data_IF_025369294437
#
_entry.id   IF_025369294437
#
_cell.length_a   1.000
_cell.length_b   1.000
_cell.length_c   1.000
_cell.angle_alpha   90.00
_cell.angle_beta   90.00
_cell.angle_gamma   90.00
#
_symmetry.space_group_name_H-M   'P 1'
#
loop_
_entity.id
_entity.type
_entity.pdbx_description
1 polymer ?
#
# COMPACT_ATOMS: atom_id res chain seq x y z
N UNK A 1 11.62 -18.63 19.61
CA UNK A 1 10.75 -18.86 18.30
C UNK A 1 10.88 -17.82 17.55
N UNK A 2 10.89 -18.05 16.12
CA UNK A 2 10.64 -16.97 15.11
C UNK A 2 9.47 -16.30 14.95
N UNK A 3 9.45 -14.92 15.02
CA UNK A 3 8.18 -14.41 15.34
C UNK A 3 7.68 -14.36 14.37
N UNK A 4 6.32 -14.83 14.02
CA UNK A 4 5.45 -15.16 13.07
C UNK A 4 4.46 -13.64 12.63
N UNK A 5 4.49 -12.77 11.49
CA UNK A 5 4.40 -11.24 11.39
C UNK A 5 3.65 -10.96 10.36
N UNK A 6 2.27 -11.10 10.69
CA UNK A 6 1.18 -10.48 9.60
C UNK A 6 2.04 -8.71 8.54
N UNK A 7 2.26 -9.04 7.72
CA UNK A 7 1.95 -7.55 6.52
C UNK A 7 0.78 -7.16 6.19
N UNK A 8 0.04 -6.64 6.58
CA UNK A 8 -1.12 -6.10 5.90
C UNK A 8 -1.14 -5.10 5.15
N UNK A 9 -1.70 -5.30 3.71
CA UNK A 9 -1.40 -4.41 2.61
C UNK A 9 -3.00 -3.71 2.47
N UNK A 10 -3.05 -2.50 2.45
CA UNK A 10 -4.05 -1.81 2.45
C UNK A 10 -4.30 -1.18 0.48
N UNK A 11 -3.69 -0.06 0.90
CA UNK A 11 -3.24 0.71 -0.86
C UNK A 11 -1.37 1.17 -1.40
N UNK A 12 -0.71 -0.08 -0.43
CA UNK A 12 0.37 -0.05 -0.67
C UNK A 12 1.32 -1.39 -1.87
N UNK A 13 0.21 -2.16 -2.72
CA UNK A 13 0.11 -2.81 -3.47
C UNK A 13 1.88 -3.32 -4.32
N UNK A 14 2.75 -2.81 -3.70
CA UNK A 14 3.88 -3.17 -4.46
C UNK A 14 5.24 -3.49 -3.09
N UNK A 15 6.31 -4.01 -3.99
CA UNK A 15 7.19 -4.97 -3.27
C UNK A 15 8.68 -4.18 -2.95
N UNK A 16 8.85 -3.07 -4.00
CA UNK A 16 9.73 -2.48 -3.66
C UNK A 16 9.17 -0.94 -2.58
N UNK A 17 10.29 -0.51 -2.14
CA UNK A 17 10.39 1.12 -0.87
C UNK A 17 8.93 0.55 -0.19
N UNK A 18 8.84 -0.72 0.46
CA UNK A 18 7.66 -1.23 1.08
C UNK A 18 8.01 -1.17 2.57
N UNK A 19 8.03 -0.45 3.46
CA UNK A 19 8.88 -0.38 4.70
C UNK A 19 8.59 -1.37 5.84
N UNK A 20 7.07 -1.96 5.80
CA UNK A 20 6.21 -2.96 6.42
C UNK A 20 7.06 -3.88 5.96
N UNK A 21 6.72 -4.47 4.48
CA UNK A 21 7.33 -5.74 4.57
C UNK A 21 8.84 -5.59 4.50
N UNK A 22 9.49 -5.17 4.52
CA UNK A 22 11.25 -4.63 4.37
C UNK A 22 11.55 -5.48 6.01
N UNK A 23 10.99 -4.69 6.89
CA UNK A 23 11.04 -4.68 8.44
C UNK A 23 10.59 -6.01 8.84
N UNK A 24 9.42 -6.69 8.08
CA UNK A 24 8.96 -7.79 8.53
C UNK A 24 9.47 -9.58 8.73
N UNK A 25 10.55 -9.20 6.93
CA UNK A 25 11.12 -9.96 6.78
C UNK A 25 12.58 -10.24 7.21
N UNK A 26 12.99 -9.00 8.05
CA UNK A 26 14.23 -9.05 8.67
C UNK A 26 13.70 -9.67 9.92
N UNK A 27 13.17 -9.58 10.25
CA UNK A 27 12.14 -9.86 12.33
C UNK A 27 11.78 -11.35 12.44
N UNK A 28 11.15 -11.59 11.31
CA UNK A 28 10.70 -13.27 11.59
C UNK A 28 9.85 -13.88 9.95
N UNK A 29 9.02 -14.83 9.96
CA UNK A 29 7.91 -15.48 9.35
C UNK A 29 7.17 -14.35 8.31
N UNK A 30 6.83 -14.27 7.50
CA UNK A 30 6.00 -13.50 7.20
C UNK A 30 4.52 -14.02 6.60
N UNK A 31 3.34 -13.37 6.88
CA UNK A 31 2.19 -13.56 6.23
C UNK A 31 1.77 -12.27 4.96
N UNK A 32 1.97 -12.37 4.28
CA UNK A 32 1.23 -11.21 3.76
C UNK A 32 -0.25 -11.48 3.41
N UNK A 33 -1.28 -10.01 4.35
CA UNK A 33 -2.26 -10.61 4.06
C UNK A 33 -3.01 -8.92 3.61
N UNK A 34 -4.13 -9.38 2.30
CA UNK A 34 -5.23 -8.49 1.77
C UNK A 34 -6.48 -8.76 2.51
N UNK A 35 -7.44 -7.87 3.01
CA UNK A 35 -8.64 -7.73 3.60
C UNK A 35 -9.04 -6.88 2.96
N UNK A 36 -10.35 -7.71 1.48
CA UNK A 36 -11.23 -6.38 1.41
C UNK A 36 -12.59 -6.10 2.17
N UNK A 37 -12.43 -5.66 2.68
CA UNK A 37 -13.18 -4.69 3.87
C UNK A 37 -14.32 -3.88 2.97
N UNK A 38 -15.32 -3.86 3.47
CA UNK A 38 -16.81 -3.72 2.35
C UNK A 38 -17.43 -2.10 3.12
N UNK A 39 -16.72 -1.81 4.48
CA UNK A 39 -16.89 -1.00 4.96
C UNK A 39 -16.16 0.64 4.23
N UNK A 40 -15.24 0.08 3.79
CA UNK A 40 -14.62 1.33 2.83
C UNK A 40 -14.90 1.25 1.37
N UNK A 41 -15.68 2.40 0.78
CA UNK A 41 -16.44 2.40 -0.56
C UNK A 41 -15.66 2.96 -1.00
N UNK A 42 -15.33 2.29 -2.13
CA UNK A 42 -14.59 2.94 -3.17
C UNK A 42 -15.53 2.59 -5.28
N UNK A 43 -15.58 3.41 -5.56
CA UNK A 43 -15.58 3.58 -7.09
C UNK A 43 -15.32 2.31 -7.98
N UNK A 44 -15.90 2.03 -8.81
CA UNK A 44 -15.84 0.98 -9.77
C UNK A 44 -14.48 0.70 -10.52
N UNK A 45 -13.64 1.98 -10.82
CA UNK A 45 -12.79 2.18 -11.70
C UNK A 45 -11.67 1.57 -10.36
N UNK A 46 -11.75 2.69 -9.70
CA UNK A 46 -11.13 1.90 -8.62
C UNK A 46 -10.96 0.45 -8.12
N UNK A 47 -12.09 0.07 -8.47
CA UNK A 47 -12.39 -1.31 -7.99
C UNK A 47 -11.55 -2.05 -9.11
N UNK A 48 -11.47 -1.46 -10.68
CA UNK A 48 -10.74 -2.11 -11.32
C UNK A 48 -9.13 -2.24 -11.22
N UNK A 49 -8.71 -0.92 -10.80
CA UNK A 49 -7.71 -1.25 -10.96
C UNK A 49 -7.00 -2.03 -9.45
N UNK A 50 -7.62 -1.54 -8.31
CA UNK A 50 -7.25 -2.64 -7.65
C UNK A 50 -7.40 -4.04 -7.85
N UNK A 51 -8.33 -4.88 -8.56
CA UNK A 51 -8.57 -6.01 -8.82
C UNK A 51 -6.64 -6.47 -9.48
N UNK A 52 -6.56 -5.40 -10.47
CA UNK A 52 -5.18 -5.89 -11.17
C UNK A 52 -3.62 -5.82 -10.36
N UNK A 53 -4.44 -4.64 -9.35
CA UNK A 53 -2.75 -4.55 -8.40
C UNK A 53 -2.78 -5.90 -7.26
N UNK A 54 -3.84 -6.48 -6.76
CA UNK A 54 -4.08 -7.09 -5.96
C UNK A 54 -3.25 -8.44 -6.31
N UNK A 55 -3.86 -8.39 -7.86
CA UNK A 55 -3.14 -10.07 -8.81
C UNK A 55 -2.26 -9.80 -8.82
N UNK A 56 -1.28 -8.51 -9.40
CA UNK A 56 0.57 -8.65 -9.82
C UNK A 56 1.07 -8.86 -7.95
N UNK A 57 0.80 -7.77 -7.14
CA UNK A 57 1.30 -8.27 -5.81
C UNK A 57 1.39 -10.01 -5.54
N UNK A 58 0.07 -10.72 -5.33
CA UNK A 58 0.39 -11.82 -5.52
C UNK A 58 1.08 -12.68 -5.68
N UNK A 59 1.10 -12.47 -7.37
CA UNK A 59 1.95 -13.08 -8.45
C UNK A 59 3.49 -12.95 -7.90
N UNK A 60 4.18 -11.29 -7.72
CA UNK A 60 5.22 -11.15 -7.45
C UNK A 60 5.62 -11.98 -5.93
N UNK A 61 4.28 -11.78 -4.85
CA UNK A 61 4.98 -13.00 -3.55
C UNK A 61 5.08 -14.10 -3.68
N UNK A 62 4.29 -14.51 -4.71
CA UNK A 62 4.40 -15.99 -4.84
C UNK A 62 6.06 -16.71 -5.53
N UNK A 63 6.70 -15.58 -6.69
CA UNK A 63 7.92 -15.62 -7.08
C UNK A 63 8.93 -15.53 -5.89
N UNK A 64 8.60 -14.67 -4.68
CA UNK A 64 9.68 -14.56 -3.51
C UNK A 64 9.27 -15.94 -2.62
N UNK A 65 8.71 -17.08 -2.73
CA UNK A 65 8.17 -18.23 -1.85
C UNK A 65 7.57 -17.83 -0.92
N UNK A 66 6.06 -16.55 -1.42
CA UNK A 66 5.07 -16.88 -0.40
C UNK A 66 3.74 -16.44 -1.10
N UNK A 67 2.94 -15.92 -0.81
CA UNK A 67 1.41 -15.70 -1.57
C UNK A 67 1.02 -14.48 -0.55
N UNK A 68 -0.17 -13.93 -1.05
CA UNK A 68 -0.81 -13.42 -0.55
C UNK A 68 -2.19 -13.72 0.00
N UNK A 69 -2.43 -13.82 0.97
CA UNK A 69 -3.94 -13.89 1.86
C UNK A 69 -4.60 -13.38 1.31
N UNK A 70 -5.98 -14.04 1.14
CA UNK A 70 -7.00 -12.58 1.08
C UNK A 70 -8.20 -13.16 1.51
N UNK A 71 -8.60 -12.19 2.44
CA UNK A 71 -10.05 -12.34 3.52
C UNK A 71 -10.76 -10.84 2.78
N UNK A 72 -11.98 -11.33 3.31
CA UNK A 72 -13.00 -10.51 3.29
C UNK A 72 -14.09 -10.48 4.67
N UNK A 73 -14.31 -9.27 4.91
CA UNK A 73 -14.75 -9.09 6.53
C UNK A 73 -14.31 -7.62 6.63
N UNK A 74 -14.50 -7.08 8.15
CA UNK A 74 -14.30 -6.33 8.94
C UNK A 74 -12.81 -6.30 9.05
N UNK A 75 -11.92 -5.56 8.99
CA UNK A 75 -10.21 -5.44 8.58
C UNK A 75 -9.49 -6.25 10.22
N UNK A 76 -10.10 -5.42 11.13
CA UNK A 76 -9.39 -6.00 12.76
C UNK A 76 -10.58 -7.46 13.22
N UNK A 77 -11.66 -7.86 12.27
CA UNK A 77 -11.87 -9.05 13.13
C UNK A 77 -11.30 -10.17 11.68
N UNK A 78 -11.00 -10.15 11.03
CA UNK A 78 -10.43 -11.00 10.14
C UNK A 78 -8.75 -11.23 10.16
N UNK A 79 -7.54 -9.67 10.85
CA UNK A 79 -6.86 -9.86 11.65
C UNK A 79 -6.56 -10.82 12.94
N UNK A 80 -7.71 -10.68 13.72
CA UNK A 80 -8.06 -11.42 15.13
C UNK A 80 -8.07 -12.41 15.00
N UNK A 81 -8.78 -13.16 13.33
CA UNK A 81 -9.07 -14.83 13.45
C UNK A 81 -7.66 -15.43 13.00
N UNK A 82 -6.56 -14.51 12.14
CA UNK A 82 -5.70 -14.95 11.37
C UNK A 82 -4.03 -15.25 12.76
N UNK A 83 -4.40 -14.12 13.55
CA UNK A 83 -4.02 -14.34 14.95
C UNK A 83 -3.95 -15.82 15.78
N UNK A 84 -5.39 -15.79 15.99
CA UNK A 84 -5.63 -17.07 16.72
C UNK A 84 -5.61 -18.28 16.43
N UNK A 85 -5.89 -18.27 15.08
CA UNK A 85 -5.48 -19.21 13.84
C UNK A 85 -3.84 -20.31 13.83
N UNK A 86 -2.58 -19.41 13.86
CA UNK A 86 -1.64 -19.48 13.31
C UNK A 86 -0.39 -19.23 14.39
N UNK A 87 -1.04 -18.37 15.43
CA UNK A 87 0.02 -18.22 16.85
C UNK A 87 1.10 -17.26 16.14
N UNK A 88 0.43 -16.03 15.35
CA UNK A 88 0.42 -14.71 15.29
C UNK A 88 1.18 -13.93 16.25
N UNK A 89 2.37 -13.52 16.40
CA UNK A 89 3.33 -12.72 17.50
C UNK A 89 3.41 -11.43 16.92
N UNK A 90 2.92 -10.38 16.07
CA UNK A 90 3.42 -9.21 15.54
C UNK A 90 2.33 -8.94 14.25
N UNK A 91 1.55 -7.87 13.82
CA UNK A 91 1.27 -7.32 12.66
C UNK A 91 1.66 -5.78 12.27
N UNK A 92 2.23 -5.93 11.41
CA UNK A 92 3.09 -4.54 10.39
C UNK A 92 2.33 -4.31 9.22
N UNK A 93 2.10 -3.13 9.54
CA UNK A 93 1.51 -1.98 8.04
C UNK A 93 1.96 -0.64 7.99
N UNK A 94 1.80 -0.67 6.70
CA UNK A 94 1.78 1.10 6.14
C UNK A 94 0.58 1.92 6.76
N UNK A 95 1.15 3.32 6.57
CA UNK A 95 -0.22 3.86 7.44
C UNK A 95 -0.86 4.46 5.95
N UNK A 96 -1.92 4.41 6.20
CA UNK A 96 -3.11 4.82 5.04
C UNK A 96 -3.45 6.44 6.16
N UNK A 97 -3.40 7.55 5.72
CA UNK A 97 -4.39 8.21 5.88
C UNK A 97 -5.88 8.68 5.55
N UNK A 98 -6.24 7.69 5.18
CA UNK A 98 -7.72 7.43 4.73
C UNK A 98 -8.79 7.58 5.81
N UNK A 99 -9.50 8.51 6.27
CA UNK A 99 -10.24 8.57 7.75
C UNK A 99 -10.62 7.57 8.21
N UNK A 100 -11.55 6.10 6.76
CA UNK A 100 -11.88 4.96 7.58
C UNK A 100 -11.21 3.98 7.76
N UNK A 101 -9.95 3.69 7.36
CA UNK A 101 -8.72 3.21 7.45
C UNK A 101 -8.21 3.45 8.45
N UNK A 102 -7.74 4.72 8.62
CA UNK A 102 -7.03 5.18 9.84
C UNK A 102 -7.90 5.01 11.18
N UNK A 103 -9.19 5.15 11.47
CA UNK A 103 -10.34 4.75 12.40
C UNK A 103 -9.99 2.80 12.28
N UNK A 104 -10.22 2.29 11.21
CA UNK A 104 -10.13 0.83 11.85
C UNK A 104 -8.27 0.21 12.58
N UNK A 105 -7.55 1.25 11.74
CA UNK A 105 -6.25 0.80 12.05
C UNK A 105 -5.91 1.06 13.50
N UNK A 106 -6.80 1.71 13.95
CA UNK A 106 -6.46 2.67 15.55
C UNK A 106 -7.28 1.39 16.14
N UNK A 107 -8.50 1.04 16.44
CA UNK A 107 -9.11 0.13 16.52
C UNK A 107 -8.73 -1.12 16.25
N UNK A 108 -7.94 -1.45 15.64
CA UNK A 108 -7.22 -2.72 15.46
C UNK A 108 -5.85 -2.81 16.48
N UNK A 109 -5.27 -1.44 16.41
CA UNK A 109 -4.02 -1.56 17.35
C UNK A 109 -4.44 -2.07 18.90
N UNK A 110 -5.52 -1.13 19.14
CA UNK A 110 -5.89 -0.98 20.51
C UNK A 110 -6.65 -3.41 20.74
N UNK A 111 -6.91 -3.67 20.14
CA UNK A 111 -7.36 -4.84 20.34
C UNK A 111 -5.77 -5.66 20.10
N UNK A 112 -5.35 -5.34 19.52
CA UNK A 112 -3.85 -6.22 19.39
C UNK A 112 -2.67 -5.88 20.58
N UNK A 113 -2.80 -4.74 20.75
CA UNK A 113 -1.93 -4.56 22.38
C UNK A 113 -2.53 -5.10 23.38
N UNK A 114 -4.17 -5.21 24.10
CA UNK A 114 -5.07 -5.69 24.93
C UNK A 114 -4.78 -7.35 24.64
N UNK A 115 -4.30 -7.72 23.52
CA UNK A 115 -4.03 -9.75 24.02
C UNK A 115 -2.02 -9.62 23.90
N UNK A 116 -1.74 -8.78 23.62
CA UNK A 116 -0.35 -8.48 23.89
C UNK A 116 0.26 -9.05 22.78
N UNK A 117 0.23 -8.66 21.25
CA UNK A 117 0.92 -8.74 19.81
C UNK A 117 1.26 -7.58 19.55
N UNK A 118 2.44 -7.49 18.82
CA UNK A 118 3.31 -6.38 18.73
C UNK A 118 2.88 -5.98 17.16
N UNK A 119 2.40 -4.20 17.33
CA UNK A 119 2.61 -3.74 16.43
C UNK A 119 3.09 -2.58 15.78
N UNK A 120 3.39 -2.49 14.72
CA UNK A 120 4.24 -1.62 14.23
C UNK A 120 3.60 -0.72 12.68
N UNK A 121 3.83 0.49 13.00
CA UNK A 121 3.36 1.41 11.42
C UNK A 121 4.63 2.07 11.10
N UNK A 122 4.53 2.15 9.59
CA UNK A 122 5.30 2.58 8.45
C UNK A 122 4.98 3.80 7.75
N UNK A 123 5.77 5.01 7.64
CA UNK A 123 5.50 5.54 6.53
C UNK A 123 5.75 4.40 5.21
N UNK A 124 4.66 5.62 4.20
CA UNK A 124 4.99 4.55 3.08
C UNK A 124 3.90 5.21 2.20
N UNK A 125 3.64 6.05 2.44
CA UNK A 125 2.58 6.67 1.29
C UNK A 125 3.22 8.64 1.25
N UNK A 126 3.89 8.88 2.37
CA UNK A 126 4.18 10.29 2.26
C UNK A 126 5.77 10.39 2.00
N UNK A 127 6.25 11.64 1.40
CA UNK A 127 7.67 11.61 1.48
C UNK A 127 8.13 11.95 3.39
N UNK A 128 7.57 12.52 4.03
CA UNK A 128 7.50 12.71 5.78
C UNK A 128 6.03 12.78 6.40
N UNK A 129 6.28 12.20 7.79
CA UNK A 129 5.06 12.66 8.56
C UNK A 129 4.59 13.87 8.81
N UNK A 130 2.90 13.96 8.63
CA UNK A 130 2.48 15.28 8.19
C UNK A 130 2.99 15.85 10.24
N UNK A 131 3.56 15.25 10.84
CA UNK A 131 4.13 15.82 12.16
C UNK A 131 5.21 16.61 11.95
N UNK A 132 6.33 16.01 11.38
CA UNK A 132 7.90 16.73 10.97
C UNK A 132 7.68 18.03 10.59
N UNK A 133 6.90 18.24 9.76
CA UNK A 133 6.63 20.17 9.49
C UNK A 133 6.05 21.09 10.41
N UNK A 134 6.78 21.91 10.98
CA UNK A 134 5.76 22.34 12.10
C UNK A 134 6.44 23.92 11.83
N UNK A 135 6.08 25.16 12.38
CA UNK A 135 6.62 26.16 12.68
C UNK A 135 7.08 26.57 13.79
N UNK A 136 7.84 27.10 13.74
CA UNK A 136 8.79 27.54 14.98
C UNK A 136 7.90 27.83 16.32
N UNK A 137 7.01 27.94 16.52
CA UNK A 137 5.81 27.93 17.58
C UNK A 137 5.20 26.19 17.15
N UNK A 138 5.73 25.43 17.17
CA UNK A 138 5.16 23.98 16.75
C UNK A 138 4.03 24.04 16.14
N UNK A 139 3.43 24.99 15.65
CA UNK A 139 2.00 24.62 15.33
C UNK A 139 2.22 24.02 13.99
N UNK A 140 0.62 23.61 12.99
CA UNK A 140 1.10 23.13 11.75
C UNK A 140 0.42 24.80 10.57
N UNK A 141 1.09 24.21 9.47
CA UNK A 141 0.81 25.18 8.28
C UNK A 141 -0.13 25.13 7.85
N UNK A 142 -0.83 26.30 7.89
CA UNK A 142 -2.30 26.00 7.12
C UNK A 142 -2.03 26.35 5.46
N UNK A 143 -1.46 26.93 4.91
CA UNK A 143 -0.93 27.77 3.78
C UNK A 143 0.07 26.85 2.64
N UNK A 144 0.29 26.67 1.77
CA UNK A 144 1.19 25.71 1.24
C UNK A 144 2.94 26.65 0.54
N UNK A 145 2.53 27.07 0.60
CA UNK A 145 3.96 28.16 0.21
C UNK A 145 4.73 27.94 1.32
N UNK A 146 4.33 28.65 2.19
CA UNK A 146 5.32 28.54 3.65
C UNK A 146 6.03 26.89 4.03
N UNK A 147 4.85 26.00 4.27
CA UNK A 147 4.89 24.60 3.67
C UNK A 147 6.10 23.58 3.29
N UNK A 148 5.63 24.39 1.81
CA UNK A 148 6.27 23.57 1.10
C UNK A 148 8.27 24.35 0.97
N UNK A 149 8.30 25.68 1.59
CA UNK A 149 9.58 26.12 2.21
C UNK A 149 10.05 25.36 3.04
N UNK A 150 9.30 25.03 3.83
CA UNK A 150 9.93 24.28 5.05
C UNK A 150 10.18 23.18 4.64
N UNK A 151 9.21 22.51 4.25
CA UNK A 151 9.53 20.92 3.39
C UNK A 151 11.17 20.74 2.63
N UNK A 152 11.20 21.72 1.67
CA UNK A 152 12.35 21.80 0.83
C UNK A 152 14.03 21.82 1.65
N UNK A 153 13.72 21.71 2.97
CA UNK A 153 15.20 22.20 3.66
C UNK A 153 15.04 20.70 4.68
N UNK A 154 14.60 19.49 4.76
CA UNK A 154 14.22 18.46 5.41
C UNK A 154 15.43 17.76 4.52
N UNK A 155 15.72 16.63 4.99
CA UNK A 155 16.31 14.89 4.40
C UNK A 155 15.14 14.17 3.96
N UNK A 156 15.25 13.63 2.57
CA UNK A 156 14.34 12.61 2.38
C UNK A 156 14.81 11.69 2.17
N UNK A 157 14.18 10.38 3.37
CA UNK A 157 15.09 9.11 3.14
C UNK A 157 14.94 8.65 2.03
N UNK A 158 16.25 7.99 1.78
CA UNK A 158 16.03 6.95 0.25
C UNK A 158 15.19 5.66 0.38
N UNK A 159 14.88 5.20 -1.46
CA UNK A 159 13.89 4.62 -1.07
C UNK A 159 14.39 2.98 -0.76
N UNK A 160 13.82 1.99 0.05
CA UNK A 160 14.27 0.95 0.62
C UNK A 160 14.31 -0.13 -1.14
N UNK A 161 14.94 -1.10 -0.96
CA UNK A 161 15.15 -2.23 -1.93
C UNK A 161 14.15 -3.07 -1.42
N UNK A 162 14.00 -3.78 -2.49
CA UNK A 162 12.84 -4.84 -2.60
C UNK A 162 13.45 -6.02 -2.21
N UNK A 163 12.59 -6.82 -1.07
CA UNK A 163 13.24 -8.05 -0.39
C UNK A 163 13.38 -9.39 -1.33
N UNK A 164 14.13 -10.04 -1.28
CA UNK A 164 15.18 -11.10 -1.91
C UNK A 164 14.05 -12.52 -1.93
N UNK A 165 13.51 -12.87 -0.53
CA UNK A 165 12.92 -14.16 -0.46
C UNK A 165 12.16 -13.85 0.85
N UNK A 166 10.91 -14.45 1.00
CA UNK A 166 9.56 -14.23 2.35
C UNK A 166 9.43 -15.65 2.63
N UNK A 167 9.94 -15.81 3.77
CA UNK A 167 9.43 -17.33 4.31
C UNK A 167 8.76 -17.12 5.30
N UNK A 168 7.79 -18.61 5.28
CA UNK A 168 6.54 -19.21 6.08
C UNK A 168 6.30 -20.01 6.27
N UNK A 169 6.14 -20.98 7.59
CA UNK A 169 5.79 -22.15 8.13
C UNK A 169 5.07 -23.09 6.76
N UNK A 170 4.59 -24.50 7.18
CA UNK A 170 4.26 -25.40 6.01
C UNK A 170 2.73 -25.07 6.20
N UNK A 171 2.11 -24.27 7.00
CA UNK A 171 0.40 -24.09 6.64
C UNK A 171 -0.30 -23.01 6.41
N UNK A 172 -0.85 -22.62 5.06
CA UNK A 172 -1.34 -21.21 4.83
C UNK A 172 -2.66 -21.49 5.41
N UNK A 173 -3.47 -20.42 5.81
CA UNK A 173 -5.00 -20.21 5.91
C UNK A 173 -5.81 -19.85 5.00
N UNK A 174 -7.48 -20.66 4.89
CA UNK A 174 -7.98 -20.56 4.02
C UNK A 174 -7.84 -18.57 3.12
N UNK A 175 -7.72 -18.83 1.92
CA UNK A 175 -7.35 -17.62 1.50
C UNK A 175 -8.83 -17.76 0.29
N UNK A 176 -9.54 -16.67 -0.36
CA UNK A 176 -10.01 -16.15 -1.47
C UNK A 176 -9.24 -16.19 -2.75
N UNK A 177 -9.49 -15.87 -3.72
CA UNK A 177 -9.21 -16.22 -4.84
C UNK A 177 -9.70 -14.40 -4.91
N UNK A 178 -8.70 -13.62 -5.71
CA UNK A 178 -8.74 -12.77 -6.54
C UNK A 178 -10.33 -12.26 -7.12
N UNK A 179 -10.89 -13.46 -7.46
CA UNK A 179 -11.84 -13.43 -8.81
C UNK A 179 -13.04 -13.31 -7.31
N UNK A 180 -12.94 -13.75 -6.61
CA UNK A 180 -14.11 -13.88 -5.37
C UNK A 180 -14.25 -12.71 -4.93
N UNK A 181 -13.48 -11.74 -4.64
CA UNK A 181 -13.45 -10.45 -4.37
C UNK A 181 -14.32 -8.99 -5.10
N UNK A 182 -15.12 -10.41 -6.24
CA UNK A 182 -15.97 -9.43 -7.43
C UNK A 182 -15.65 -8.18 -7.70
N UNK A 183 -14.51 -7.74 -7.55
CA UNK A 183 -13.88 -5.88 -7.93
C UNK A 183 -14.09 -5.76 -9.11
N UNK A 184 -14.38 -6.69 -10.41
CA UNK A 184 -13.80 -6.37 -11.74
C UNK A 184 -16.02 -6.19 -12.22
N UNK A 185 -16.44 -4.92 -13.08
CA UNK A 185 -18.00 -4.64 -13.62
C UNK A 185 -17.94 -5.98 -14.37
N UNK A 186 -19.68 -6.23 -13.96
CA UNK A 186 -20.20 -7.28 -15.14
C UNK A 186 -20.33 -6.74 -16.50
N UNK A 187 -20.23 -5.23 -16.46
CA UNK A 187 -21.10 -4.75 -17.85
C UNK A 187 -18.99 -4.38 -18.59
N UNK A 188 -18.23 -4.73 -19.80
CA UNK A 188 -17.17 -4.37 -19.95
C UNK A 188 -16.67 -3.08 -20.45
N UNK A 189 -17.41 -2.24 -19.32
CA UNK A 189 -16.83 -0.54 -20.20
C UNK A 189 -14.98 -0.92 -19.76
N UNK A 190 -14.62 -1.18 -19.40
CA UNK A 190 -13.29 -1.34 -19.09
C UNK A 190 -12.34 -0.97 -19.85
N UNK A 191 -12.50 -1.57 -21.42
CA UNK A 191 -11.84 -1.85 -22.19
C UNK A 191 -10.66 -0.69 -22.78
N UNK A 192 -10.91 0.84 -22.62
CA UNK A 192 -10.51 1.54 -23.41
C UNK A 192 -9.15 1.86 -22.01
N UNK A 193 -9.55 1.65 -20.36
CA UNK A 193 -8.83 1.08 -19.45
C UNK A 193 -7.57 0.71 -19.31
N UNK A 194 -8.27 -0.58 -19.99
CA UNK A 194 -7.06 -1.66 -20.20
C UNK A 194 -5.83 -0.75 -21.39
N UNK A 195 -6.91 -0.53 -22.20
CA UNK A 195 -6.10 0.09 -23.66
C UNK A 195 -4.66 0.96 -22.86
N UNK A 196 -5.21 1.64 -21.81
CA UNK A 196 -3.93 2.89 -21.63
C UNK A 196 -2.84 2.98 -20.43
N UNK A 197 -3.33 1.93 -19.35
CA UNK A 197 -3.45 1.62 -17.84
C UNK A 197 -2.30 0.03 -17.95
N UNK A 198 -1.87 -0.01 -17.34
CA UNK A 198 -0.63 -1.39 -16.54
C UNK A 198 -1.01 -0.90 -15.07
N UNK A 199 -2.69 -1.20 -14.10
CA UNK A 199 -2.04 -1.19 -12.86
C UNK A 199 -1.06 -2.20 -12.13
N UNK A 200 -0.11 -2.37 -12.43
CA UNK A 200 0.97 -3.12 -12.01
C UNK A 200 2.47 -1.89 -11.27
N UNK A 201 3.04 -2.78 -10.77
CA UNK A 201 4.33 -1.78 -9.83
C UNK A 201 5.00 -1.80 -11.33
N UNK A 202 5.35 -2.78 -12.13
CA UNK A 202 6.18 -2.67 -13.42
C UNK A 202 5.66 -1.34 -14.22
N UNK A 203 4.29 -1.64 -14.21
CA UNK A 203 3.33 -0.76 -14.98
C UNK A 203 3.99 0.91 -15.09
N UNK A 204 3.68 0.98 -12.98
CA UNK A 204 3.80 2.51 -12.60
C UNK A 204 5.71 2.76 -12.87
N UNK A 205 6.39 1.81 -12.47
CA UNK A 205 7.99 2.35 -12.70
C UNK A 205 7.98 2.58 -14.48
N UNK A 206 7.61 1.65 -15.55
CA UNK A 206 7.84 2.07 -17.36
C UNK A 206 7.19 3.42 -16.94
N UNK A 207 5.85 3.83 -16.39
CA UNK A 207 5.39 4.94 -16.85
C UNK A 207 6.33 5.84 -15.95
N UNK A 208 6.68 6.39 -14.55
CA UNK A 208 7.64 6.55 -14.27
C UNK A 208 8.98 7.11 -15.24
N UNK A 209 9.64 5.99 -15.54
CA UNK A 209 10.62 6.13 -16.38
C UNK A 209 10.27 7.07 -17.75
N UNK A 210 9.58 6.65 -18.37
CA UNK A 210 9.35 7.50 -19.51
C UNK A 210 8.86 8.63 -19.38
N UNK A 211 8.49 8.98 -18.32
CA UNK A 211 7.76 10.71 -17.94
C UNK A 211 9.29 11.32 -17.18
N UNK A 212 10.38 10.86 -17.04
CA UNK A 212 11.59 11.23 -16.83
C UNK A 212 12.42 11.47 -17.93
N UNK A 213 12.48 10.71 -18.77
CA UNK A 213 13.01 10.59 -19.66
C UNK A 213 12.52 11.13 -20.93
N UNK A 214 11.05 11.52 -20.97
CA UNK A 214 10.72 12.32 -22.43
C UNK A 214 9.48 13.47 -22.35
N UNK A 215 9.19 13.47 -20.66
CA UNK A 215 8.04 14.89 -20.74
C UNK A 215 8.68 15.44 -19.41
N UNK A 216 9.58 15.53 -18.59
CA UNK A 216 9.59 16.19 -17.93
C UNK A 216 10.49 17.33 -17.89
N UNK A 217 11.16 17.40 -18.97
CA UNK A 217 11.68 18.83 -20.18
C UNK A 217 9.98 19.38 -20.52
N UNK A 218 9.36 19.16 -20.37
CA UNK A 218 8.26 19.91 -21.18
C UNK A 218 6.79 20.25 -20.22
N UNK A 219 7.38 19.73 -18.95
CA UNK A 219 6.40 19.41 -18.23
C UNK A 219 6.01 21.18 -17.45
N UNK A 220 7.25 22.33 -17.19
CA UNK A 220 6.55 23.25 -16.89
C UNK A 220 6.00 24.24 -17.55
N UNK A 221 5.70 24.12 -18.94
CA UNK A 221 5.80 25.15 -20.12
C UNK A 221 3.89 24.24 -20.70
N UNK A 222 4.27 22.64 -20.88
CA UNK A 222 2.75 22.34 -21.19
C UNK A 222 1.74 21.86 -20.35
N UNK A 223 1.77 21.81 -18.77
CA UNK A 223 1.05 21.54 -17.71
C UNK A 223 -0.27 21.52 -17.92
N UNK A 224 -0.42 23.35 -18.10
CA UNK A 224 -1.78 24.30 -18.28
C UNK A 224 -2.46 23.81 -19.39
N UNK A 225 -1.91 23.22 -20.96
CA UNK A 225 -3.04 22.84 -21.63
C UNK A 225 -2.98 21.29 -21.37
N UNK A 226 -4.52 20.87 -21.50
CA UNK A 226 -4.65 19.68 -21.56
C UNK A 226 -4.94 18.79 -22.90
N UNK A 227 -4.60 19.29 -23.52
CA UNK A 227 -4.44 18.17 -24.92
C UNK A 227 -3.61 18.38 -25.25
N UNK A 228 -2.07 18.52 -24.25
CA UNK A 228 -0.83 18.47 -24.53
C UNK A 228 0.20 17.07 -23.69
N UNK A 229 0.10 15.95 -24.22
CA UNK A 229 0.55 15.00 -23.97
C UNK A 229 1.96 15.04 -22.66
N UNK A 230 2.19 15.92 -21.64
CA UNK A 230 2.86 15.69 -20.78
C UNK A 230 3.13 15.71 -19.63
N UNK A 231 1.36 15.72 -18.79
CA UNK A 231 1.62 15.36 -17.61
C UNK A 231 2.33 13.62 -17.15
N UNK A 232 2.43 13.54 -15.98
CA UNK A 232 3.54 12.03 -15.43
C UNK A 232 2.51 10.65 -15.52
N UNK A 233 0.96 11.13 -15.68
CA UNK A 233 0.49 9.87 -15.55
C UNK A 233 0.43 8.71 -13.99
N UNK A 234 0.94 9.48 -13.20
CA UNK A 234 1.41 8.45 -12.02
C UNK A 234 0.34 8.74 -10.84
N UNK A 235 -0.66 9.42 -10.95
CA UNK A 235 -1.73 9.71 -9.72
C UNK A 235 -2.27 8.67 -9.58
N UNK A 236 -3.34 7.35 -10.58
CA UNK A 236 -3.53 5.95 -10.04
C UNK A 236 -2.44 5.12 -9.34
#
# INVERSE_FOLDING_TARGET
MQNKIIVMFQKDFRLYDNPALFEAVQSGEVLPVYIQDETFSIGSAAKWWLHHAVKDVKKQLEALGSTLIIRKGRTEEEILSLIEQLDITAVYWNICYDPDRLQSNQKMKMMLEDKGIICKEFNSHLLLEPWIIKKKDNTEYKVFTPFYNAFQKQVIPKPISRVQSIKWGNSLPASLSVSELHLLPTIPWTSHMEAIWDPTEEGAYKTFKKFFSSKLASYSEGRDFPDQNVHSMLAP
#
